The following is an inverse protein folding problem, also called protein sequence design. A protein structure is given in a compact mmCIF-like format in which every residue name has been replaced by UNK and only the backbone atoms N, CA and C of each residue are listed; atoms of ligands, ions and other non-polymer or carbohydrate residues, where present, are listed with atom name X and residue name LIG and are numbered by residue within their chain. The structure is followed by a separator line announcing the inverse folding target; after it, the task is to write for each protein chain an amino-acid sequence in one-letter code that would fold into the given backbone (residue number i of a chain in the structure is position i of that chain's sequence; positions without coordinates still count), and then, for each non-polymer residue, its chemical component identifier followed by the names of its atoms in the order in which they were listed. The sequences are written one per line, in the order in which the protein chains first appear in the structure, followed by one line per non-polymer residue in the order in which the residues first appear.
data_IF_964477165305
#
_entry.id   IF_964477165305
#
_cell.length_a   1.000
_cell.length_b   1.000
_cell.length_c   1.000
_cell.angle_alpha   90.00
_cell.angle_beta   90.00
_cell.angle_gamma   90.00
#
_symmetry.space_group_name_H-M   'P 1'
#
loop_
_entity.id
_entity.type
_entity.pdbx_description
1 polymer ?
#
# COMPACT_ATOMS: atom_id res chain seq x y z
N UNK A 1 -10.14 28.98 -14.18
CA UNK A 1 -10.53 28.56 -14.99
C UNK A 1 -9.49 27.12 -15.96
N UNK A 2 -8.34 27.82 -16.22
CA UNK A 2 -7.48 26.66 -17.05
C UNK A 2 -6.66 26.12 -16.14
N UNK A 3 -6.35 26.37 -14.62
CA UNK A 3 -5.39 26.03 -13.70
C UNK A 3 -5.98 24.72 -13.17
N UNK A 4 -6.89 24.56 -12.65
CA UNK A 4 -7.36 23.17 -12.50
C UNK A 4 -7.62 21.64 -13.28
N UNK A 5 -7.49 22.56 -14.65
CA UNK A 5 -7.36 21.14 -15.73
C UNK A 5 -5.94 20.61 -16.15
N UNK A 6 -5.13 21.92 -15.90
CA UNK A 6 -3.71 21.87 -16.38
C UNK A 6 -2.98 20.98 -14.71
N UNK A 7 -3.40 21.70 -13.82
CA UNK A 7 -3.53 20.95 -12.79
C UNK A 7 -3.26 19.34 -12.49
N UNK A 8 -4.72 19.01 -12.97
CA UNK A 8 -5.49 17.81 -13.34
C UNK A 8 -4.49 17.16 -14.49
N UNK A 9 -4.25 17.28 -15.34
CA UNK A 9 -2.84 16.78 -15.93
C UNK A 9 -1.38 16.33 -15.56
N UNK A 10 -1.08 17.56 -14.87
CA UNK A 10 0.42 17.66 -14.10
C UNK A 10 0.44 16.20 -13.11
N UNK A 11 -0.91 16.11 -12.47
CA UNK A 11 -1.08 15.62 -11.54
C UNK A 11 -1.44 13.40 -11.86
N UNK A 12 -1.96 14.13 -13.20
CA UNK A 12 -2.13 12.66 -13.86
C UNK A 12 -0.56 12.13 -14.45
N UNK A 13 0.00 12.72 -14.98
CA UNK A 13 1.15 12.48 -15.18
C UNK A 13 2.37 12.09 -13.96
N UNK A 14 2.45 12.69 -13.20
CA UNK A 14 2.87 12.14 -11.55
C UNK A 14 2.28 11.01 -11.08
N UNK A 15 1.47 10.38 -11.38
CA UNK A 15 0.70 9.37 -10.61
C UNK A 15 0.99 8.15 -11.46
N UNK A 16 1.00 8.23 -12.57
CA UNK A 16 1.17 7.73 -13.92
C UNK A 16 3.04 7.10 -13.44
N UNK A 17 3.75 8.07 -13.65
CA UNK A 17 4.70 7.76 -13.78
C UNK A 17 5.41 7.23 -12.42
N UNK A 18 4.60 7.37 -11.31
CA UNK A 18 5.11 6.90 -10.17
C UNK A 18 4.41 5.51 -9.72
N UNK A 19 3.30 5.32 -10.42
CA UNK A 19 2.81 4.08 -10.01
C UNK A 19 3.82 2.68 -11.50
N UNK A 20 4.54 3.44 -12.61
CA UNK A 20 5.25 2.34 -13.24
C UNK A 20 6.69 2.61 -12.54
N UNK A 21 6.84 3.30 -11.80
CA UNK A 21 8.51 3.51 -10.91
C UNK A 21 7.95 1.95 -9.70
N UNK A 22 7.15 2.20 -9.59
CA UNK A 22 6.56 1.14 -8.35
C UNK A 22 6.41 -0.20 -9.01
N UNK A 23 5.57 -0.48 -9.89
CA UNK A 23 5.89 -1.63 -10.91
C UNK A 23 7.22 -2.14 -11.52
N UNK A 24 7.75 -1.31 -11.53
CA UNK A 24 9.35 -1.60 -12.38
C UNK A 24 9.89 -2.23 -10.79
N UNK A 25 9.90 -1.60 -10.03
CA UNK A 25 10.53 -2.43 -8.54
C UNK A 25 10.28 -3.39 -8.03
N UNK A 26 8.99 -3.57 -8.14
CA UNK A 26 8.43 -4.89 -7.88
C UNK A 26 8.40 -6.08 -8.92
N UNK A 27 8.68 -6.16 -9.80
CA UNK A 27 8.85 -6.65 -11.23
C UNK A 27 10.62 -7.47 -11.07
N UNK A 28 11.14 -6.63 -10.70
CA UNK A 28 12.87 -6.74 -10.07
C UNK A 28 13.09 -7.42 -8.99
N UNK A 29 12.33 -7.35 -8.09
CA UNK A 29 12.32 -8.05 -7.20
C UNK A 29 12.45 -9.73 -6.97
N UNK A 30 13.65 -10.07 -6.34
CA UNK A 30 13.88 -11.50 -6.57
C UNK A 30 13.75 -12.38 -5.24
N UNK A 31 13.30 -13.60 -5.26
CA UNK A 31 13.62 -14.39 -4.41
C UNK A 31 14.01 -15.59 -4.76
N UNK A 32 14.97 -16.56 -3.61
CA UNK A 32 14.38 -18.06 -3.66
C UNK A 32 13.77 -19.20 -2.98
N UNK A 33 12.80 -18.27 -2.82
CA UNK A 33 11.55 -19.02 -2.25
C UNK A 33 12.06 -19.82 -0.85
N UNK A 34 12.89 -19.41 0.02
CA UNK A 34 13.35 -20.11 0.86
C UNK A 34 12.63 -18.91 2.39
N UNK A 35 12.52 -19.31 3.65
CA UNK A 35 12.27 -19.11 4.78
C UNK A 35 13.28 -19.24 5.18
N UNK A 36 13.74 -18.30 6.29
CA UNK A 36 15.01 -18.16 7.00
C UNK A 36 14.52 -17.43 8.52
N UNK A 37 15.24 -18.25 9.35
CA UNK A 37 14.82 -17.31 11.33
C UNK A 37 16.39 -17.10 11.08
N UNK A 38 16.74 -16.61 12.40
CA UNK A 38 17.57 -15.73 12.84
C UNK A 38 17.66 -16.27 14.32
N UNK A 39 18.78 -17.43 14.68
CA UNK A 39 18.85 -17.49 16.23
C UNK A 39 19.36 -16.63 17.05
N UNK A 40 19.63 -16.99 18.12
CA UNK A 40 20.39 -16.12 19.10
C UNK A 40 22.03 -15.49 18.88
N UNK A 41 22.28 -16.69 18.25
CA UNK A 41 23.50 -16.48 17.96
C UNK A 41 24.08 -15.68 16.77
N UNK A 42 23.37 -14.74 16.38
CA UNK A 42 22.93 -14.36 14.64
C UNK A 42 23.17 -15.23 13.67
N UNK A 43 22.93 -16.42 14.08
CA UNK A 43 23.26 -17.44 12.69
C UNK A 43 21.77 -18.05 12.28
N UNK A 44 21.89 -17.55 10.67
CA UNK A 44 20.68 -17.37 9.95
C UNK A 44 20.13 -18.76 9.20
N UNK A 45 19.43 -19.68 9.65
CA UNK A 45 18.89 -20.65 9.24
C UNK A 45 18.02 -20.72 8.51
N UNK A 46 17.76 -21.80 7.52
CA UNK A 46 16.79 -22.06 6.76
C UNK A 46 15.54 -23.05 7.13
N UNK A 47 14.30 -22.61 8.11
CA UNK A 47 13.32 -23.20 8.21
C UNK A 47 12.23 -23.69 7.05
N UNK A 48 12.27 -23.08 6.20
CA UNK A 48 11.45 -24.06 5.10
C UNK A 48 12.10 -23.51 3.60
N UNK A 49 11.23 -24.36 2.88
CA UNK A 49 11.56 -24.05 1.28
C UNK A 49 10.36 -24.75 0.64
N UNK A 50 9.96 -23.56 -0.03
CA UNK A 50 8.50 -23.84 -1.06
C UNK A 50 9.09 -24.59 -2.09
N UNK A 51 8.24 -25.70 -2.27
CA UNK A 51 8.29 -26.30 -3.35
C UNK A 51 8.36 -25.56 -4.90
N UNK A 52 9.21 -26.19 -5.43
CA UNK A 52 9.15 -25.69 -7.37
C UNK A 52 10.03 -24.08 -7.14
N UNK A 53 10.57 -23.96 -5.76
CA UNK A 53 11.69 -22.57 -5.88
C UNK A 53 12.73 -22.93 -6.05
N UNK A 54 13.26 -21.66 -6.52
CA UNK A 54 14.75 -21.85 -6.83
C UNK A 54 15.65 -22.67 -6.35
N UNK A 55 15.61 -22.34 -4.42
CA UNK A 55 15.95 -23.04 -3.67
C UNK A 55 15.93 -24.66 -3.36
N UNK A 56 14.64 -25.24 -3.33
CA UNK A 56 14.38 -26.82 -3.32
C UNK A 56 15.06 -26.98 -5.05
N UNK A 57 14.89 -26.44 -6.00
CA UNK A 57 15.41 -27.01 -7.45
C UNK A 57 17.46 -26.71 -7.17
N UNK A 58 17.96 -26.04 -6.26
CA UNK A 58 19.38 -25.83 -5.70
C UNK A 58 19.91 -26.73 -4.72
N UNK A 59 18.94 -28.24 -4.27
CA UNK A 59 19.54 -28.90 -3.46
C UNK A 59 19.93 -27.78 -2.09
N UNK A 60 19.00 -26.39 -1.76
CA UNK A 60 18.52 -25.70 -0.65
C UNK A 60 18.08 -26.87 0.72
N UNK A 61 18.73 -27.05 1.66
CA UNK A 61 17.41 -28.14 2.53
C UNK A 61 17.59 -27.27 3.76
N UNK A 62 16.21 -27.99 4.50
CA UNK A 62 15.91 -27.39 5.67
C UNK A 62 17.19 -28.08 6.73
N UNK A 63 17.52 -26.50 8.27
CA UNK A 63 18.54 -26.78 8.95
C UNK A 63 20.22 -26.05 8.14
N UNK A 64 19.66 -26.03 6.88
CA UNK A 64 21.15 -25.59 6.86
C UNK A 64 21.52 -24.18 7.02
N UNK A 65 22.70 -23.40 7.64
CA UNK A 65 22.97 -22.56 8.22
C UNK A 65 23.85 -21.34 7.11
N UNK A 66 23.43 -20.37 7.39
CA UNK A 66 23.61 -19.34 5.99
C UNK A 66 24.82 -18.57 6.61
N UNK A 67 26.10 -18.76 5.86
CA UNK A 67 27.43 -17.99 6.22
C UNK A 67 27.81 -16.98 4.83
N UNK A 68 27.10 -16.83 4.24
CA UNK A 68 27.75 -15.75 2.99
C UNK A 68 26.92 -16.17 1.81
N UNK A 69 26.45 -15.07 1.19
CA UNK A 69 26.00 -15.08 -0.30
C UNK A 69 26.93 -14.20 -1.43
N UNK A 70 27.39 -14.57 -2.21
CA UNK A 70 28.43 -14.54 -3.04
C UNK A 70 29.56 -13.51 -2.70
N UNK A 71 30.39 -14.68 -1.49
CA UNK A 71 31.15 -13.84 -0.52
C UNK A 71 30.79 -12.77 0.66
N UNK A 72 29.52 -12.63 0.73
CA UNK A 72 29.04 -11.26 1.25
C UNK A 72 28.53 -12.04 2.46
N UNK A 73 28.91 -11.67 3.64
CA UNK A 73 28.30 -12.02 4.98
C UNK A 73 27.22 -10.94 5.47
N UNK A 74 25.90 -12.25 5.58
CA UNK A 74 24.53 -11.16 5.77
C UNK A 74 24.68 -10.46 7.53
N UNK A 75 24.25 -9.09 7.77
CA UNK A 75 24.80 -8.48 8.65
C UNK A 75 23.45 -8.92 9.90
N UNK A 76 22.11 -9.29 9.33
CA UNK A 76 21.22 -9.83 9.72
C UNK A 76 20.19 -10.37 9.09
N UNK A 77 19.17 -11.06 9.43
CA UNK A 77 17.82 -11.41 8.44
C UNK A 77 17.59 -10.56 7.36
N UNK A 78 17.44 -9.35 8.07
CA UNK A 78 17.20 -8.13 7.10
C UNK A 78 17.67 -7.87 6.28
N UNK A 79 18.73 -7.56 6.46
CA UNK A 79 20.17 -7.34 5.11
C UNK A 79 20.18 -8.35 4.18
N UNK A 80 20.22 -9.73 4.70
CA UNK A 80 20.00 -11.55 3.56
C UNK A 80 18.67 -11.13 3.24
N UNK A 81 17.51 -10.85 3.53
CA UNK A 81 16.01 -10.85 2.57
C UNK A 81 16.72 -9.75 1.50
N UNK A 82 16.24 -8.76 2.17
CA UNK A 82 15.92 -7.56 1.42
C UNK A 82 17.31 -6.85 0.83
N UNK A 83 18.27 -7.08 1.25
CA UNK A 83 19.68 -6.00 0.61
C UNK A 83 20.19 -6.85 -0.19
N UNK A 84 20.27 -8.63 0.10
CA UNK A 84 20.88 -9.47 -0.74
C UNK A 84 20.02 -10.23 -1.83
N UNK A 85 18.85 -10.69 -1.28
CA UNK A 85 18.14 -11.65 -1.88
C UNK A 85 17.30 -11.03 -2.91
N UNK A 86 16.24 -9.92 -2.41
CA UNK A 86 15.60 -9.10 -3.31
C UNK A 86 16.11 -8.02 -4.00
N UNK A 87 17.26 -7.64 -3.93
CA UNK A 87 18.16 -6.94 -4.81
C UNK A 87 18.95 -7.40 -5.10
N UNK A 88 19.06 -8.31 -5.51
CA UNK A 88 20.10 -9.36 -6.51
C UNK A 88 19.69 -9.34 -7.55
N UNK A 89 18.59 -9.72 -7.93
CA UNK A 89 18.00 -9.05 -9.32
C UNK A 89 17.61 -10.82 -9.87
N UNK A 90 16.26 -10.71 -10.89
CA UNK A 90 15.65 -11.97 -10.73
C UNK A 90 16.80 -12.64 -12.51
N UNK A 91 16.90 -14.23 -12.17
CA UNK A 91 17.68 -15.19 -13.26
C UNK A 91 19.04 -15.26 -12.56
N UNK A 92 19.46 -14.21 -11.94
CA UNK A 92 21.27 -14.36 -11.60
C UNK A 92 21.26 -15.54 -10.52
N UNK A 93 22.32 -16.03 -10.53
CA UNK A 93 23.19 -17.02 -10.18
C UNK A 93 23.69 -16.29 -8.47
N UNK A 94 23.48 -16.94 -7.54
CA UNK A 94 23.80 -16.33 -6.07
C UNK A 94 24.59 -17.77 -5.74
N UNK A 95 25.70 -17.78 -5.38
CA UNK A 95 26.73 -18.61 -4.65
C UNK A 95 26.70 -18.69 -3.26
N UNK A 96 25.87 -19.40 -2.23
CA UNK A 96 25.27 -19.84 -1.44
C UNK A 96 26.31 -20.67 -0.55
N UNK A 97 26.83 -19.98 0.36
CA UNK A 97 28.06 -20.63 1.52
C UNK A 97 27.17 -20.58 2.67
N UNK A 98 27.27 -22.31 2.69
CA UNK A 98 26.24 -22.65 3.82
C UNK A 98 27.26 -23.53 4.68
N UNK A 99 27.26 -23.73 6.50
CA UNK A 99 27.07 -24.75 7.01
C UNK A 99 26.00 -26.00 6.63
N UNK A 100 26.39 -27.04 6.47
CA UNK A 100 25.61 -28.62 6.83
C UNK A 100 26.74 -29.25 7.45
N UNK A 101 25.57 -30.27 8.67
CA UNK A 101 26.39 -31.37 9.30
C UNK A 101 28.27 -30.56 9.38
N UNK A 102 28.55 -29.56 10.26
CA UNK A 102 29.51 -29.07 9.91
C UNK A 102 30.23 -28.64 8.93
N UNK A 103 30.41 -29.07 7.75
CA UNK A 103 30.90 -28.83 6.58
C UNK A 103 30.59 -27.81 5.88
N UNK A 104 31.23 -27.21 5.25
CA UNK A 104 30.75 -25.88 4.42
C UNK A 104 30.61 -26.44 3.07
N UNK A 105 29.28 -25.96 2.69
CA UNK A 105 29.25 -26.05 1.14
C UNK A 105 28.96 -24.94 0.07
N UNK A 106 29.04 -24.93 -1.24
CA UNK A 106 28.97 -23.43 -1.89
C UNK A 106 27.80 -24.21 -2.93
N UNK A 107 26.60 -23.62 -2.43
CA UNK A 107 25.36 -23.95 -3.85
C UNK A 107 25.11 -22.96 -4.65
N UNK A 108 25.67 -23.10 -6.04
CA UNK A 108 24.39 -21.94 -6.82
C UNK A 108 23.13 -22.38 -6.94
N UNK A 109 22.39 -20.87 -6.92
CA UNK A 109 20.97 -20.58 -6.72
C UNK A 109 20.29 -19.67 -7.39
N UNK A 110 19.83 -19.74 -8.79
CA UNK A 110 19.07 -19.43 -9.60
C UNK A 110 18.16 -18.57 -9.37
N UNK A 111 18.20 -17.18 -8.69
CA UNK A 111 16.82 -16.36 -8.22
C UNK A 111 16.18 -16.38 -8.81
N UNK A 112 14.42 -16.10 -8.69
CA UNK A 112 13.50 -16.19 -9.36
C UNK A 112 12.45 -14.83 -8.92
N UNK A 113 11.11 -15.16 -9.45
CA UNK A 113 10.61 -13.31 -9.04
C UNK A 113 10.08 -13.46 -7.65
N UNK A 114 10.05 -12.71 -7.13
CA UNK A 114 9.73 -12.35 -5.69
C UNK A 114 7.54 -12.73 -5.53
N UNK A 115 7.04 -12.22 -6.58
CA UNK A 115 6.12 -12.40 -6.77
C UNK A 115 5.44 -13.03 -8.34
N UNK A 116 4.84 -13.97 -8.51
CA UNK A 116 4.52 -14.33 -9.05
C UNK A 116 3.65 -13.84 -10.65
N UNK A 117 4.32 -13.92 -12.19
CA UNK A 117 3.98 -13.10 -12.92
C UNK A 117 2.37 -12.57 -13.11
N UNK A 118 1.59 -13.64 -12.48
CA UNK A 118 -0.34 -13.37 -12.98
C UNK A 118 -0.35 -12.59 -11.60
N UNK A 119 -0.10 -12.95 -10.58
CA UNK A 119 0.09 -12.09 -8.96
C UNK A 119 0.55 -10.28 -9.90
N UNK A 120 1.55 -10.22 -10.48
CA UNK A 120 1.64 -8.89 -11.29
C UNK A 120 1.05 -8.05 -12.05
N UNK A 121 0.62 -9.20 -13.64
CA UNK A 121 -0.35 -8.68 -13.83
C UNK A 121 -1.74 -8.08 -12.99
N UNK A 122 -2.08 -9.24 -12.45
CA UNK A 122 -3.63 -8.87 -11.67
C UNK A 122 -3.48 -7.43 -10.72
N UNK A 123 -2.20 -7.18 -10.22
CA UNK A 123 -2.05 -5.86 -9.57
C UNK A 123 -1.97 -4.65 -10.61
N UNK A 124 -1.27 -4.61 -11.81
CA UNK A 124 -1.24 -3.82 -12.95
C UNK A 124 -2.87 -3.60 -13.36
N UNK A 125 -3.50 -4.51 -13.80
CA UNK A 125 -5.04 -4.50 -13.86
C UNK A 125 -5.84 -3.24 -12.67
N UNK A 126 -5.82 -4.05 -11.42
CA UNK A 126 -6.32 -3.18 -10.05
C UNK A 126 -5.83 -1.57 -10.16
N UNK A 127 -4.51 -1.40 -10.31
CA UNK A 127 -4.30 -0.20 -10.13
C UNK A 127 -4.44 0.92 -11.60
N UNK A 128 -4.35 0.25 -12.82
CA UNK A 128 -5.01 0.83 -13.95
C UNK A 128 -6.46 1.07 -13.77
N UNK A 129 -7.93 -0.27 -13.38
CA UNK A 129 -8.96 0.10 -13.02
C UNK A 129 -9.23 1.17 -13.08
N UNK A 130 -8.31 1.49 -10.86
CA UNK A 130 -8.90 2.61 -10.13
C UNK A 130 -8.58 3.68 -10.44
N UNK A 131 -7.41 3.87 -11.34
CA UNK A 131 -6.91 5.01 -11.92
C UNK A 131 -7.51 5.65 -12.82
N UNK A 132 -7.77 4.45 -13.97
CA UNK A 132 -8.84 4.85 -15.07
C UNK A 132 -9.93 5.52 -14.35
N UNK A 133 -11.02 4.64 -13.87
CA UNK A 133 -12.31 4.88 -13.34
C UNK A 133 -12.33 6.54 -12.74
N UNK A 134 -11.12 6.53 -11.89
CA UNK A 134 -10.85 8.16 -10.79
C UNK A 134 -11.19 9.25 -12.01
N UNK A 135 -9.82 9.14 -13.52
CA UNK A 135 -10.04 10.14 -13.90
C UNK A 135 -11.23 9.90 -15.11
N UNK A 136 -11.61 8.70 -15.45
CA UNK A 136 -13.48 9.18 -15.96
C UNK A 136 -14.23 10.21 -15.53
N UNK A 137 -13.95 9.95 -13.59
CA UNK A 137 -15.10 10.38 -12.54
C UNK A 137 -14.85 11.61 -12.76
N UNK A 138 -13.71 12.51 -13.14
CA UNK A 138 -13.11 13.82 -12.83
C UNK A 138 -13.94 14.18 -14.55
N UNK A 139 -13.64 13.84 -15.61
CA UNK A 139 -14.08 13.94 -16.80
C UNK A 139 -15.87 14.07 -16.45
N UNK A 140 -16.66 13.09 -16.27
CA UNK A 140 -17.89 12.85 -16.11
C UNK A 140 -18.55 13.88 -15.20
N UNK A 141 -18.04 14.33 -14.38
CA UNK A 141 -18.23 14.96 -13.09
C UNK A 141 -18.26 16.58 -12.88
N UNK A 142 -17.65 16.98 -14.10
CA UNK A 142 -17.76 18.29 -14.46
C UNK A 142 -16.27 18.75 -14.21
N UNK A 143 -15.39 18.89 -15.09
CA UNK A 143 -13.60 18.94 -15.44
C UNK A 143 -13.94 20.32 -14.43
N UNK A 144 -14.10 21.40 -13.56
CA UNK A 144 -14.02 22.69 -12.94
C UNK A 144 -14.89 22.34 -11.63
N UNK A 145 -15.01 21.09 -11.23
CA UNK A 145 -15.86 21.26 -10.05
C UNK A 145 -14.94 20.75 -9.11
N UNK A 146 -14.46 21.31 -7.76
CA UNK A 146 -13.41 21.64 -6.60
C UNK A 146 -13.42 19.68 -6.14
N UNK A 147 -14.93 19.35 -5.81
CA UNK A 147 -15.65 17.71 -5.22
C UNK A 147 -14.95 16.72 -6.39
N UNK A 148 -15.09 16.96 -7.69
CA UNK A 148 -14.45 15.56 -8.65
C UNK A 148 -13.03 15.81 -8.34
N UNK A 149 -12.70 16.94 -8.66
CA UNK A 149 -10.76 16.92 -8.65
C UNK A 149 -10.17 16.64 -7.03
N UNK A 150 -10.99 16.41 -5.68
CA UNK A 150 -11.09 16.10 -4.82
C UNK A 150 -11.18 14.15 -4.69
N UNK A 151 -12.03 14.28 -4.96
CA UNK A 151 -12.42 12.76 -5.66
C UNK A 151 -11.24 11.85 -6.81
N UNK A 152 -10.97 12.51 -7.64
CA UNK A 152 -9.28 12.25 -8.14
C UNK A 152 -8.84 11.99 -7.75
N UNK A 153 -8.10 12.96 -6.99
CA UNK A 153 -6.81 13.30 -5.88
C UNK A 153 -6.63 11.80 -5.08
N UNK A 154 -7.93 11.71 -4.39
CA UNK A 154 -7.89 10.14 -3.41
C UNK A 154 -7.87 9.06 -3.85
N UNK A 155 -8.44 8.50 -4.67
CA UNK A 155 -8.41 8.26 -5.50
C UNK A 155 -6.50 7.56 -6.30
N UNK A 156 -6.41 8.42 -6.84
CA UNK A 156 -4.72 8.37 -7.64
C UNK A 156 -4.11 8.03 -5.59
N UNK A 157 -4.28 8.88 -4.48
CA UNK A 157 -3.42 8.71 -3.85
C UNK A 157 -3.58 7.02 -3.34
N UNK A 158 -4.91 6.19 -3.54
CA UNK A 158 -5.13 5.16 -3.61
C UNK A 158 -4.39 4.00 -4.52
N UNK A 159 -4.24 4.58 -5.52
CA UNK A 159 -3.81 3.75 -6.44
C UNK A 159 -2.22 3.76 -6.04
N UNK A 160 -1.46 4.89 -5.43
CA UNK A 160 -0.39 4.77 -5.03
C UNK A 160 -0.11 3.90 -4.34
N UNK A 161 -1.19 4.41 -3.13
CA UNK A 161 -0.77 3.30 -2.15
C UNK A 161 -1.11 1.76 -2.09
N UNK A 162 -1.68 1.54 -3.08
CA UNK A 162 -2.17 0.26 -3.23
C UNK A 162 -1.05 -0.71 -3.82
N UNK A 163 -0.03 0.28 -4.87
CA UNK A 163 1.29 -0.83 -5.09
C UNK A 163 2.64 -0.43 -4.31
N UNK A 164 2.27 0.56 -3.43
CA UNK A 164 4.06 1.11 -3.22
C UNK A 164 3.47 0.13 -1.57
N UNK A 165 2.74 -0.26 -1.45
CA UNK A 165 2.21 -1.43 -0.11
C UNK A 165 2.89 -2.77 -0.28
N UNK A 166 3.22 -2.97 -1.90
CA UNK A 166 4.15 -4.21 -2.24
C UNK A 166 5.76 -3.92 -2.75
N UNK A 167 5.99 -2.63 -2.65
CA UNK A 167 7.29 -2.28 -2.31
C UNK A 167 8.27 -2.67 -1.28
N UNK A 168 9.55 -3.15 -1.60
CA UNK A 168 10.38 -3.92 -0.40
C UNK A 168 10.41 -2.24 0.70
N UNK A 169 10.66 -2.83 1.76
CA UNK A 169 11.37 -1.67 2.78
C UNK A 169 12.53 -1.03 2.57
N UNK A 170 13.42 -1.70 1.81
CA UNK A 170 14.93 -1.16 1.57
C UNK A 170 15.06 -0.09 0.10
N UNK A 171 13.78 -0.35 -0.31
CA UNK A 171 13.94 0.73 -1.39
C UNK A 171 13.07 2.14 -0.63
N UNK A 172 14.41 2.80 -0.06
CA UNK A 172 14.00 4.02 0.69
C UNK A 172 12.87 5.44 -0.37
N UNK A 173 13.39 5.39 -1.38
CA UNK A 173 12.65 7.12 -2.13
C UNK A 173 11.50 6.34 -2.54
N UNK A 174 10.95 5.38 -2.42
CA UNK A 174 9.41 4.45 -3.09
C UNK A 174 9.19 4.81 -1.43
N UNK A 175 9.46 3.85 -0.48
CA UNK A 175 8.30 3.81 0.30
C UNK A 175 8.18 4.52 0.96
N UNK A 176 9.44 5.74 0.76
CA UNK A 176 8.51 7.37 1.58
C UNK A 176 7.32 7.65 0.98
N UNK A 177 7.39 7.64 -0.36
CA UNK A 177 5.72 7.95 -1.05
C UNK A 177 4.74 7.30 -0.79
N UNK A 178 5.00 6.02 -0.17
CA UNK A 178 4.09 4.71 0.81
C UNK A 178 3.82 5.53 1.94
N UNK A 179 4.19 6.05 2.78
CA UNK A 179 4.47 7.08 3.93
C UNK A 179 3.61 8.27 3.57
N UNK A 180 3.96 9.34 2.82
CA UNK A 180 3.11 10.22 2.43
C UNK A 180 1.64 10.16 1.84
N UNK A 181 1.57 8.94 1.21
CA UNK A 181 0.36 8.82 0.38
C UNK A 181 -0.88 8.14 1.93
N UNK A 182 -0.41 7.40 2.36
CA UNK A 182 -1.05 6.76 3.29
C UNK A 182 -1.47 7.85 4.77
N UNK A 183 -0.50 8.03 4.77
CA UNK A 183 -1.13 9.53 5.77
C UNK A 183 -1.66 10.29 5.68
N UNK A 184 -1.90 10.86 4.09
CA UNK A 184 -2.35 12.16 3.96
C UNK A 184 -4.11 11.39 3.33
N UNK A 185 -3.73 10.77 2.70
CA UNK A 185 -5.28 9.62 2.06
C UNK A 185 -6.99 9.95 3.34
N UNK A 186 -6.28 9.79 4.46
CA UNK A 186 -7.30 9.98 5.64
C UNK A 186 -7.86 11.30 5.86
N UNK A 187 -7.05 12.25 5.29
CA UNK A 187 -7.21 13.98 5.17
C UNK A 187 -8.16 14.47 4.46
N UNK A 188 -7.90 13.69 2.91
CA UNK A 188 -8.62 13.76 1.74
C UNK A 188 -10.44 13.21 1.69
N UNK A 189 -10.33 12.06 2.17
CA UNK A 189 -12.16 11.74 2.93
C UNK A 189 -12.61 12.50 3.60
N UNK A 190 -11.97 13.11 4.89
CA UNK A 190 -12.37 14.19 5.58
C UNK A 190 -12.40 15.33 4.75
N UNK A 191 -11.73 15.71 4.42
CA UNK A 191 -11.71 16.98 3.32
C UNK A 191 -13.17 17.11 2.16
N UNK A 192 -13.03 16.08 1.25
CA UNK A 192 -14.21 15.30 0.78
C UNK A 192 -15.16 16.01 1.50
N UNK A 193 -15.74 14.88 2.38
CA UNK A 193 -17.11 15.04 3.12
C UNK A 193 -17.33 16.50 3.82
N UNK A 194 -16.39 17.80 3.84
CA UNK A 194 -16.92 18.84 4.34
C UNK A 194 -17.50 19.90 3.27
N UNK A 195 -16.60 19.50 1.80
CA UNK A 195 -16.86 20.06 0.76
C UNK A 195 -18.51 20.01 0.16
N UNK A 196 -19.24 18.43 0.37
CA UNK A 196 -20.44 18.04 0.53
C UNK A 196 -21.18 18.63 0.92
N UNK A 197 -21.08 19.08 2.09
CA UNK A 197 -21.96 19.22 3.08
C UNK A 197 -22.36 21.06 3.22
N UNK A 198 -21.27 21.41 2.13
CA UNK A 198 -21.20 23.57 1.91
C UNK A 198 -21.29 23.90 3.23
N UNK A 199 -20.63 23.29 4.94
CA UNK A 199 -20.25 23.96 5.87
C UNK A 199 -18.77 23.99 6.03
N UNK A 200 -18.49 24.85 5.17
CA UNK A 200 -16.71 25.08 5.38
C UNK A 200 -16.06 25.81 6.71
N UNK A 201 -16.28 25.11 8.01
CA UNK A 201 -15.44 25.62 9.35
C UNK A 201 -14.23 25.01 9.03
N UNK A 202 -12.95 26.32 8.26
CA UNK A 202 -12.05 26.15 7.73
C UNK A 202 -11.04 25.49 8.93
N UNK A 203 -11.10 25.40 10.27
CA UNK A 203 -9.95 25.12 11.24
C UNK A 203 -10.36 23.24 11.46
N UNK A 204 -11.23 22.96 10.92
CA UNK A 204 -11.06 21.41 11.22
C UNK A 204 -10.62 20.68 10.15
N UNK A 205 -10.82 21.21 8.91
CA UNK A 205 -9.73 20.79 7.73
C UNK A 205 -8.11 20.87 8.25
N UNK A 206 -7.74 22.27 8.47
CA UNK A 206 -6.26 22.58 9.28
C UNK A 206 -6.00 21.67 10.32
N UNK A 207 -6.68 21.54 11.00
CA UNK A 207 -6.42 20.35 12.26
C UNK A 207 -6.01 19.08 11.73
N UNK A 208 -7.42 18.18 10.81
CA UNK A 208 -6.76 17.36 9.85
C UNK A 208 -5.66 17.10 9.12
N UNK A 209 -5.35 18.15 8.60
CA UNK A 209 -4.20 18.11 8.07
C UNK A 209 -2.86 18.04 8.72
N UNK A 210 -3.04 18.78 10.11
CA UNK A 210 -1.84 18.99 10.75
C UNK A 210 -1.70 17.58 11.14
N UNK A 211 -2.64 16.85 11.80
CA UNK A 211 -2.53 15.49 12.42
C UNK A 211 -2.12 14.79 11.65
N UNK A 212 -2.44 14.28 9.72
CA UNK A 212 -1.64 13.61 8.58
C UNK A 212 -0.19 13.72 8.90
N UNK A 213 0.06 15.59 8.95
CA UNK A 213 1.33 15.97 8.78
C UNK A 213 2.43 15.04 10.17
N UNK A 214 1.66 15.28 11.48
CA UNK A 214 2.43 14.96 12.41
C UNK A 214 2.61 13.19 12.42
N UNK A 215 1.51 12.68 11.94
CA UNK A 215 1.43 11.29 11.83
C UNK A 215 2.79 10.51 10.64
N UNK A 216 3.05 11.45 9.34
CA UNK A 216 3.62 11.37 8.44
C UNK A 216 5.22 11.63 8.85
N UNK A 217 5.39 12.81 9.84
CA UNK A 217 6.90 12.67 10.07
C UNK A 217 7.26 11.99 11.10
N UNK A 218 6.47 11.66 12.24
CA UNK A 218 6.68 10.18 13.27
C UNK A 218 6.79 8.79 12.63
N UNK A 219 5.95 8.56 11.12
CA UNK A 219 6.53 7.58 10.49
C UNK A 219 7.73 6.97 9.57
N UNK A 220 7.72 8.33 9.14
CA UNK A 220 8.92 8.83 8.49
C UNK A 220 10.73 9.04 9.05
N UNK A 221 10.33 9.58 10.26
CA UNK A 221 12.24 9.61 11.06
C UNK A 221 11.82 8.50 11.52
N UNK A 222 11.21 7.44 12.19
CA UNK A 222 11.53 6.07 12.62
C UNK A 222 11.58 5.30 11.75
N UNK A 223 11.02 5.29 10.15
CA UNK A 223 11.28 4.45 9.40
C UNK A 223 13.08 4.66 8.76
N UNK A 224 12.85 6.08 8.39
CA UNK A 224 15.11 6.56 8.63
C UNK A 224 15.52 6.01 9.32
N UNK A 225 15.43 5.95 10.43
CA UNK A 225 16.20 5.54 11.67
C UNK A 225 16.67 3.80 11.36
N UNK A 226 15.60 3.12 11.36
CA UNK A 226 15.91 2.08 10.65
C UNK A 226 16.32 1.25 9.52
N UNK A 227 15.80 2.21 8.52
CA UNK A 227 16.60 1.89 7.32
C UNK A 227 17.77 2.07 6.80
N UNK A 228 18.45 3.04 8.03
CA UNK A 228 19.87 3.14 8.10
C UNK A 228 20.73 2.05 8.88
N UNK A 229 20.27 1.76 10.08
CA UNK A 229 20.63 0.59 10.84
C UNK A 229 20.20 -0.47 10.84
N UNK A 230 19.30 -1.13 9.87
CA UNK A 230 18.69 -2.29 10.00
C UNK A 230 18.44 -3.14 11.03
N UNK A 231 18.80 -2.77 12.27
CA UNK A 231 18.62 -3.36 13.61
C UNK A 231 17.41 -4.05 14.06
N UNK A 232 16.96 -4.91 14.40
CA UNK A 232 15.96 -6.18 15.36
C UNK A 232 14.56 -4.57 16.35
N UNK A 233 16.30 -3.88 17.20
CA UNK A 233 15.62 -2.71 17.91
C UNK A 233 14.93 -1.75 17.51
N UNK A 234 15.65 -1.17 16.56
CA UNK A 234 14.79 0.10 15.30
C UNK A 234 13.59 -0.80 14.67
N UNK A 235 13.58 -1.85 14.54
CA UNK A 235 12.72 -2.35 13.44
C UNK A 235 10.99 -2.69 14.70
N UNK A 236 11.71 -3.10 15.64
CA UNK A 236 10.33 -3.10 16.67
C UNK A 236 9.89 -1.85 17.27
N UNK A 237 10.45 -0.63 17.21
CA UNK A 237 10.23 0.51 16.81
C UNK A 237 9.47 1.31 15.88
N UNK A 238 9.88 0.87 15.00
CA UNK A 238 9.24 1.20 13.47
C UNK A 238 8.02 0.32 13.71
N UNK A 239 8.14 -0.98 13.80
CA UNK A 239 6.16 -1.90 13.88
C UNK A 239 5.32 -1.11 14.63
N UNK A 240 6.11 -0.69 15.96
CA UNK A 240 4.74 0.10 16.89
C UNK A 240 4.62 1.22 16.55
N UNK A 241 5.53 2.14 15.81
CA UNK A 241 4.66 3.02 15.14
C UNK A 241 3.94 3.40 14.46
N UNK A 242 4.17 2.22 13.34
CA UNK A 242 3.30 1.66 12.07
C UNK A 242 2.07 1.61 13.17
N UNK A 243 2.00 0.19 13.64
CA UNK A 243 0.57 0.24 14.83
C UNK A 243 -0.22 1.34 15.45
N UNK A 244 0.32 2.21 15.68
CA UNK A 244 -0.02 3.37 16.54
C UNK A 244 -0.63 4.14 15.09
N UNK A 245 0.08 4.72 14.13
CA UNK A 245 -0.35 5.14 12.71
C UNK A 245 -1.34 4.63 11.75
N UNK A 246 -1.63 3.29 12.14
CA UNK A 246 -2.57 2.16 11.64
C UNK A 246 -3.87 2.88 12.11
N UNK A 247 -3.67 2.56 13.51
CA UNK A 247 -5.25 2.92 14.34
C UNK A 247 -5.62 4.23 14.30
N UNK A 248 -4.53 5.46 14.40
CA UNK A 248 -5.00 6.66 13.83
C UNK A 248 -5.65 6.79 12.47
N UNK A 249 -4.96 6.41 11.63
CA UNK A 249 -5.42 6.35 10.24
C UNK A 249 -6.96 5.54 10.22
N UNK A 250 -7.04 4.58 10.91
CA UNK A 250 -8.07 3.70 10.72
C UNK A 250 -9.50 5.12 11.16
N UNK A 251 -9.32 5.18 12.61
CA UNK A 251 -10.39 6.35 13.14
C UNK A 251 -10.64 7.50 12.30
N UNK A 252 -9.57 8.47 11.55
CA UNK A 252 -9.78 9.00 10.72
C UNK A 252 -10.42 8.72 9.63
N UNK A 253 -10.46 7.66 9.24
CA UNK A 253 -10.83 7.38 8.03
C UNK A 253 -12.69 6.33 8.60
N UNK A 254 -12.61 6.30 9.44
CA UNK A 254 -14.23 5.86 10.00
C UNK A 254 -14.77 7.15 10.12
N UNK A 255 -14.20 8.54 10.85
CA UNK A 255 -14.85 9.75 11.25
C UNK A 255 -15.00 10.43 9.81
N UNK A 256 -13.99 9.99 8.72
CA UNK A 256 -14.48 10.54 6.87
C UNK A 256 -15.76 10.07 6.39
N UNK A 257 -15.79 8.80 6.73
CA UNK A 257 -17.23 7.82 6.35
C UNK A 257 -18.19 8.57 6.84
N UNK A 258 -18.16 8.50 7.54
CA UNK A 258 -19.40 9.01 8.86
C UNK A 258 -19.72 10.05 8.73
N UNK A 259 -19.14 11.35 8.62
CA UNK A 259 -19.19 12.46 8.02
C UNK A 259 -19.77 12.62 6.34
N UNK A 260 -19.15 11.85 5.72
CA UNK A 260 -19.68 11.79 4.36
C UNK A 260 -20.95 10.83 3.88
N UNK A 261 -21.33 10.05 4.78
CA UNK A 261 -22.89 9.39 4.71
C UNK A 261 -24.17 10.56 5.21
N UNK A 262 -23.64 11.28 6.02
CA UNK A 262 -24.39 12.37 6.96
C UNK A 262 -24.34 13.21 6.53
N UNK A 263 -23.53 13.82 5.43
CA UNK A 263 -23.66 14.84 4.26
C UNK A 263 -24.08 14.52 2.90
N UNK A 264 -24.30 13.34 2.80
CA UNK A 264 -25.24 13.08 1.72
C UNK A 264 -26.58 12.66 2.39
N UNK A 265 -26.83 12.07 3.45
CA UNK A 265 -28.21 12.26 4.10
C UNK A 265 -28.95 13.62 4.29
N UNK A 266 -27.88 14.71 4.18
CA UNK A 266 -28.42 16.34 4.37
C UNK A 266 -28.91 17.01 3.34
N UNK A 267 -28.54 16.47 2.10
CA UNK A 267 -28.36 17.05 0.85
C UNK A 267 -29.55 16.42 -0.43
N UNK A 268 -29.75 15.25 0.44
CA UNK A 268 -30.77 14.39 -0.80
C UNK A 268 -32.25 14.64 0.06
N UNK A 269 -33.22 15.79 -0.53
CA UNK A 269 -34.68 15.80 -0.28
C UNK A 269 -35.22 14.65 0.33
N UNK A 270 -35.58 14.44 0.75
CA UNK A 270 -36.90 13.41 1.60
C UNK A 270 -37.59 12.40 0.72
N UNK A 271 -37.81 12.92 -0.74
CA UNK A 271 -38.20 11.73 -1.89
C UNK A 271 -37.26 10.67 -2.29
N UNK A 272 -35.87 10.49 -2.01
CA UNK A 272 -34.64 9.69 -2.35
C UNK A 272 -34.86 8.89 -0.95
N UNK A 273 -34.96 8.17 -0.16
CA UNK A 273 -34.44 7.97 0.90
C UNK A 273 -33.37 6.61 0.47
N UNK A 274 -34.20 5.43 -0.56
CA UNK A 274 -33.78 4.52 -0.74
C UNK A 274 -32.18 4.55 -1.81
N UNK A 275 -32.17 5.70 -1.96
CA UNK A 275 -30.53 5.96 -2.87
C UNK A 275 -29.74 6.35 -1.27
N UNK A 276 -29.90 7.14 -0.27
CA UNK A 276 -28.82 7.00 0.53
C UNK A 276 -28.74 5.64 1.18
N UNK A 277 -29.15 5.16 1.47
CA UNK A 277 -29.59 3.86 2.18
C UNK A 277 -28.19 2.85 1.32
N UNK A 278 -28.58 2.76 -0.06
CA UNK A 278 -27.63 2.28 -0.98
C UNK A 278 -26.40 2.72 -1.24
N UNK A 279 -26.21 4.57 -1.97
CA UNK A 279 -24.50 4.75 -1.29
C UNK A 279 -24.27 4.55 -0.21
N UNK A 280 -24.44 4.48 1.25
CA UNK A 280 -24.00 4.29 2.37
C UNK A 280 -23.29 2.86 2.67
N UNK A 281 -24.45 2.02 1.74
CA UNK A 281 -23.70 0.63 1.84
C UNK A 281 -22.66 0.18 0.99
N UNK A 282 -23.20 1.03 -0.01
CA UNK A 282 -21.22 0.80 -1.42
C UNK A 282 -20.44 1.28 -0.66
N UNK A 283 -20.46 2.70 0.23
CA UNK A 283 -19.07 3.43 0.86
C UNK A 283 -18.69 2.35 1.91
N UNK A 284 -19.55 1.99 2.88
CA UNK A 284 -19.31 0.87 3.78
C UNK A 284 -18.35 -0.43 2.90
N UNK A 285 -18.87 -1.04 2.30
CA UNK A 285 -18.20 -1.72 1.15
C UNK A 285 -16.82 -1.94 1.04
N UNK A 286 -16.73 -0.30 0.61
CA UNK A 286 -15.62 -0.15 -0.10
C UNK A 286 -14.56 0.38 0.80
N UNK A 287 -14.79 0.64 1.89
CA UNK A 287 -13.80 1.37 2.56
C UNK A 287 -13.42 0.43 4.18
N UNK A 288 -14.88 -0.12 4.35
CA UNK A 288 -14.88 -0.94 6.06
C UNK A 288 -13.54 -2.40 5.92
N UNK A 289 -13.43 -2.94 4.77
CA UNK A 289 -12.45 -3.90 4.90
C UNK A 289 -11.27 -3.31 4.69
N UNK A 290 -10.45 -2.45 4.58
CA UNK A 290 -9.48 -1.59 5.08
C UNK A 290 -9.70 -1.49 6.55
N UNK A 291 -10.50 -0.94 7.31
CA UNK A 291 -10.18 -0.94 8.52
C UNK A 291 -10.01 -2.18 9.19
N UNK A 292 -11.18 -3.22 9.01
CA UNK A 292 -11.62 -4.24 9.81
C UNK A 292 -10.62 -5.51 9.30
N UNK A 293 -10.37 -5.47 8.40
CA UNK A 293 -9.64 -6.65 7.39
C UNK A 293 -8.22 -6.62 7.85
N UNK A 294 -7.76 -5.16 8.03
CA UNK A 294 -5.95 -4.88 7.68
C UNK A 294 -5.97 -3.98 8.17
N UNK A 295 -6.14 -2.83 8.77
CA UNK A 295 -5.40 -1.88 9.71
C UNK A 295 -5.72 -2.14 11.38
N UNK A 296 -7.23 -2.44 11.53
CA UNK A 296 -7.75 -3.15 12.91
C UNK A 296 -6.43 -4.31 13.25
N UNK A 297 -6.13 -5.32 13.13
CA UNK A 297 -5.59 -6.73 12.91
C UNK A 297 -4.04 -6.26 13.25
N UNK A 298 -3.55 -5.36 12.22
CA UNK A 298 -2.63 -4.83 12.43
C UNK A 298 -1.89 -4.29 13.70
N UNK A 299 -3.16 -2.87 14.16
CA UNK A 299 -2.62 -2.03 14.56
C UNK A 299 -2.67 -2.80 16.30
N UNK A 300 -3.62 -4.23 16.49
CA UNK A 300 -3.53 -4.95 17.88
C UNK A 300 -2.28 -5.81 17.73
N UNK A 301 -1.65 -6.07 16.88
CA UNK A 301 -0.53 -6.59 16.20
C UNK A 301 -0.82 -8.14 16.24
N UNK A 302 -2.12 -8.38 15.30
CA UNK A 302 -2.61 -9.61 14.99
C UNK A 302 -2.39 -9.99 13.68
N UNK A 303 -1.91 -11.01 13.07
CA UNK A 303 -1.85 -11.45 11.70
C UNK A 303 -2.77 -10.48 10.77
N UNK A 304 -2.26 -9.53 9.23
CA UNK A 304 -3.71 -9.42 8.82
C UNK A 304 -4.21 -10.22 8.27
N UNK A 305 -5.67 -10.08 8.34
CA UNK A 305 -6.41 -11.39 7.61
C UNK A 305 -6.91 -10.98 6.12
N UNK A 306 -6.66 -9.86 5.82
CA UNK A 306 -6.01 -9.56 4.09
C UNK A 306 -4.88 -8.98 3.59
N UNK A 307 -4.51 -8.85 2.86
CA UNK A 307 -3.42 -8.10 2.92
C UNK A 307 -3.68 -6.65 2.38
N UNK A 308 -3.37 -5.41 3.02
CA UNK A 308 -3.40 -4.50 2.40
C UNK A 308 -3.69 -2.85 0.97
N UNK A 309 -3.26 -4.44 -0.22
CA UNK A 309 -3.16 -3.60 -1.61
C UNK A 309 -5.21 -4.86 -1.83
N UNK A 310 -4.99 -5.76 -1.92
CA UNK A 310 -6.21 -6.38 -1.62
C UNK A 310 -7.44 -5.65 -1.11
N UNK A 311 -7.37 -5.13 0.30
CA UNK A 311 -8.43 -4.48 1.18
C UNK A 311 -8.66 -2.62 0.26
N UNK A 312 -7.66 -2.35 -0.32
CA UNK A 312 -7.62 -1.00 -0.69
C UNK A 312 -8.44 -1.24 -1.87
N UNK A 313 -8.14 -2.57 -3.31
CA UNK A 313 -9.11 -2.76 -3.86
C UNK A 313 -10.14 -2.61 -3.86
N UNK A 314 -11.14 -2.90 -3.08
CA UNK A 314 -12.45 -2.90 -2.44
C UNK A 314 -12.56 -1.28 -2.73
N UNK A 315 -12.01 -0.48 -2.95
CA UNK A 315 -12.20 1.28 -2.40
C UNK A 315 -13.28 1.70 -4.13
N UNK A 316 -12.92 0.64 -5.58
CA UNK A 316 -13.20 0.73 -6.38
C UNK A 316 -14.95 0.58 -6.19
N UNK A 317 -15.36 -0.06 -5.39
CA UNK A 317 -16.88 -0.21 -5.12
C UNK A 317 -17.30 1.31 -5.28
N UNK A 318 -17.49 2.63 -4.52
CA UNK A 318 -18.14 3.07 -4.25
C UNK A 318 -17.67 4.49 -5.25
N UNK A 319 -16.45 4.25 -6.19
CA UNK A 319 -16.58 4.61 -7.35
C UNK A 319 -17.14 4.29 -8.63
N UNK A 320 -17.31 2.96 -9.06
CA UNK A 320 -18.16 2.70 -9.65
C UNK A 320 -19.60 2.49 -9.91
N UNK A 321 -19.62 2.67 -8.21
CA UNK A 321 -21.47 2.82 -8.13
C UNK A 321 -21.75 4.42 -8.42
N UNK A 322 -20.60 5.27 -8.10
CA UNK A 322 -21.21 6.73 -8.35
C UNK A 322 -21.04 6.82 -10.06
N UNK A 323 -20.42 6.47 -10.83
CA UNK A 323 -20.14 6.74 -11.93
C UNK A 323 -21.72 5.85 -12.83
N UNK A 324 -21.55 4.80 -12.26
CA UNK A 324 -23.14 4.17 -13.02
C UNK A 324 -24.37 5.13 -12.43
N UNK A 325 -24.51 5.34 -11.24
CA UNK A 325 -25.58 6.37 -11.33
C UNK A 325 -25.52 7.59 -11.64
N UNK A 326 -24.72 8.08 -12.11
CA UNK A 326 -24.63 9.30 -13.05
C UNK A 326 -24.77 9.56 -14.02
N UNK A 327 -24.80 7.53 -15.00
CA UNK A 327 -25.37 8.04 -16.30
C UNK A 327 -26.32 7.39 -16.15
N UNK A 328 -27.32 6.48 -15.41
CA UNK A 328 -28.55 6.72 -14.65
C UNK A 328 -29.67 7.97 -15.03
N UNK A 329 -28.99 8.88 -14.36
CA UNK A 329 -29.96 10.04 -14.34
C UNK A 329 -29.52 11.32 -15.12
N UNK A 330 -28.57 11.24 -16.29
CA UNK A 330 -28.70 11.80 -17.31
C UNK A 330 -29.12 10.82 -18.51
N UNK A 331 -29.92 9.76 -18.43
CA UNK A 331 -30.55 8.91 -19.33
C UNK A 331 -32.03 9.00 -19.42
N UNK A 332 -32.00 9.99 -18.21
CA UNK A 332 -33.49 9.86 -17.86
C UNK A 332 -34.31 11.37 -17.82
N UNK A 333 -33.13 12.21 -18.13
CA UNK A 333 -33.56 13.99 -18.43
C UNK A 333 -33.29 13.70 -20.13
#
# INVERSE_FOLDING_TARGET
MRYNFNLFIILSVIIIVVNFLGFYNIYKLSSDGAIYKENDDRTIEIVYIKHFSPAFFSNLEVGDKIVALNGKVPKSLFDLKGNIIEKGGVDKVYIYTITRDKKILNIPVKLGYYYSRNFFIFELIMVFLIFFLSFLFYLSFGENSKESFFVFLFYSLISVAHIFSLVSFITYQLYIFLIISASFLPAIIIHFSFILKKDYKKEYLVVTYLVSFFLFLIWLVRYLIFALTLTKSNLNRLMTTVKITQFSISIMTMVGIILMIYSIYYNIKEKKFDLVTTFSILFLLGFLPYIFLYAFPVSFGKKEILPVNLCLSFSIIPLLSALIYKNYLNSKL
#
